data_IF_656420243869
#
_entry.id   IF_656420243869
#
_cell.length_a   1.000
_cell.length_b   1.000
_cell.length_c   1.000
_cell.angle_alpha   90.00
_cell.angle_beta   90.00
_cell.angle_gamma   90.00
#
_symmetry.space_group_name_H-M   'P 1'
#
loop_
_entity.id
_entity.type
_entity.pdbx_description
1 polymer ?
#
# COMPACT_ATOMS: atom_id res chain seq x y z
N UNK A 1 21.93 -18.58 15.09
CA UNK A 1 20.76 -18.16 13.64
C UNK A 1 19.92 -17.82 14.09
N UNK A 2 19.38 -16.30 13.81
CA UNK A 2 17.87 -15.89 13.50
C UNK A 2 17.84 -15.40 12.19
N UNK A 3 16.74 -17.16 12.10
CA UNK A 3 16.13 -16.40 10.75
C UNK A 3 15.01 -15.14 10.49
N UNK A 4 15.66 -14.09 9.84
CA UNK A 4 14.79 -12.86 10.06
C UNK A 4 14.20 -13.02 8.52
N UNK A 5 14.04 -13.93 7.74
CA UNK A 5 12.79 -13.39 6.40
C UNK A 5 11.42 -12.76 6.98
N UNK A 6 11.90 -11.70 7.90
CA UNK A 6 10.24 -11.28 8.04
C UNK A 6 10.24 -10.25 6.37
N UNK A 7 10.11 -9.46 5.74
CA UNK A 7 9.88 -8.61 4.72
C UNK A 7 10.74 -7.18 5.47
N UNK A 8 11.49 -6.53 4.90
CA UNK A 8 12.43 -5.06 5.22
C UNK A 8 11.55 -4.33 5.10
N UNK A 9 10.09 -4.41 6.00
CA UNK A 9 9.19 -2.86 5.67
C UNK A 9 9.65 -2.11 6.53
N UNK A 10 10.14 -0.86 5.54
CA UNK A 10 10.41 0.03 6.15
C UNK A 10 9.60 0.17 7.10
N UNK A 11 10.16 1.17 8.37
CA UNK A 11 9.79 1.16 10.12
C UNK A 11 8.49 2.56 9.57
N UNK A 12 8.69 3.21 8.41
CA UNK A 12 7.31 3.93 7.66
C UNK A 12 6.71 3.20 6.56
N UNK A 13 6.58 2.53 5.92
CA UNK A 13 5.38 1.75 5.34
C UNK A 13 4.54 1.31 5.80
N UNK A 14 3.47 1.63 5.05
CA UNK A 14 1.95 0.57 5.98
C UNK A 14 1.33 1.39 4.40
N UNK A 15 -0.32 1.09 4.58
CA UNK A 15 -1.35 1.69 3.52
C UNK A 15 -2.15 2.70 4.75
N UNK A 16 -2.32 3.95 3.70
CA UNK A 16 -2.45 5.32 3.87
C UNK A 16 -4.41 4.89 3.61
N UNK A 17 -4.95 4.95 2.62
CA UNK A 17 -6.31 4.25 2.31
C UNK A 17 -6.74 3.74 1.63
N UNK A 18 -7.70 3.04 1.44
CA UNK A 18 -8.45 2.16 0.32
C UNK A 18 -9.66 2.34 -0.89
N UNK A 19 -10.11 2.51 -1.31
CA UNK A 19 -11.21 2.97 -2.20
C UNK A 19 -11.40 2.01 -3.20
N UNK A 20 -12.65 2.29 -3.64
CA UNK A 20 -13.12 1.21 -4.85
C UNK A 20 -13.00 1.75 -6.31
N UNK A 21 -12.64 3.46 -6.02
CA UNK A 21 -12.89 4.41 -7.18
C UNK A 21 -11.14 4.65 -7.38
N UNK A 22 -10.67 4.81 -8.82
CA UNK A 22 -9.61 4.72 -9.14
C UNK A 22 -8.98 6.42 -9.30
N UNK A 23 -9.90 6.72 -9.44
CA UNK A 23 -9.55 8.46 -9.39
C UNK A 23 -9.68 9.22 -8.07
N UNK A 24 -10.68 8.59 -7.16
CA UNK A 24 -10.59 8.83 -6.22
C UNK A 24 -9.21 8.35 -5.35
N UNK A 25 -8.79 7.38 -5.57
CA UNK A 25 -7.16 6.75 -5.07
C UNK A 25 -6.48 7.51 -5.97
N UNK A 26 -6.48 8.16 -7.02
CA UNK A 26 -5.63 9.18 -8.07
C UNK A 26 -5.39 10.53 -6.95
N UNK A 27 -6.70 11.22 -6.25
CA UNK A 27 -6.97 12.04 -6.17
C UNK A 27 -6.21 12.03 -4.41
N UNK A 28 -6.37 10.85 -3.54
CA UNK A 28 -5.64 10.69 -2.44
C UNK A 28 -4.35 10.22 -2.57
N UNK A 29 -3.33 9.79 -3.97
CA UNK A 29 -2.10 9.58 -3.91
C UNK A 29 -1.58 11.13 -4.33
N UNK A 30 -2.23 11.69 -4.93
CA UNK A 30 -1.81 13.22 -4.79
C UNK A 30 -1.57 14.25 -4.14
N UNK A 31 -2.43 13.79 -2.62
CA UNK A 31 -2.25 14.32 -1.01
C UNK A 31 -1.20 13.78 -0.44
N UNK A 32 -1.05 12.55 -0.76
CA UNK A 32 -0.13 11.67 0.07
C UNK A 32 1.23 11.72 0.15
N UNK A 33 1.30 11.79 -1.56
CA UNK A 33 2.80 12.76 -2.27
C UNK A 33 3.15 13.73 -1.73
N UNK A 34 2.00 14.63 -1.10
CA UNK A 34 2.80 16.25 -0.41
C UNK A 34 2.79 16.31 0.54
N UNK A 35 1.93 14.93 1.64
CA UNK A 35 2.25 14.84 3.29
C UNK A 35 3.63 14.14 3.14
N UNK A 36 4.15 12.70 2.52
CA UNK A 36 4.99 12.03 2.80
C UNK A 36 6.39 12.32 1.45
N UNK A 37 6.72 13.60 2.12
CA UNK A 37 7.33 13.80 0.92
C UNK A 37 8.82 12.73 0.61
N UNK A 38 9.51 12.43 1.73
CA UNK A 38 10.80 11.27 2.43
C UNK A 38 10.28 9.91 1.79
N UNK A 39 8.79 9.70 1.82
CA UNK A 39 8.43 8.74 1.06
C UNK A 39 8.23 8.15 -0.23
N UNK A 40 8.26 6.77 -0.98
CA UNK A 40 7.43 6.53 -1.84
C UNK A 40 6.07 6.35 -1.81
N UNK A 41 5.08 7.18 -2.49
CA UNK A 41 3.56 6.93 -2.13
C UNK A 41 3.41 6.14 -3.66
N UNK A 42 2.65 4.93 -3.58
CA UNK A 42 2.00 3.63 -4.45
C UNK A 42 0.58 3.64 -4.88
N UNK A 43 -0.33 3.51 -5.74
CA UNK A 43 -0.91 3.20 -5.65
C UNK A 43 -1.05 1.91 -6.13
N UNK A 44 -2.03 0.36 -5.39
CA UNK A 44 -1.84 -0.57 -5.32
C UNK A 44 -3.21 -1.10 -6.11
N UNK A 45 -3.23 -1.68 -7.14
CA UNK A 45 -4.51 -2.44 -7.36
C UNK A 45 -4.73 -3.84 -6.90
N UNK A 46 -5.70 -3.93 -6.13
CA UNK A 46 -6.24 -5.19 -5.30
C UNK A 46 -6.59 -6.28 -6.23
N UNK A 47 -6.64 -5.92 -7.47
CA UNK A 47 -7.01 -7.45 -8.69
C UNK A 47 -5.59 -7.77 -9.18
N UNK A 48 -4.53 -6.97 -9.06
CA UNK A 48 -3.22 -7.62 -9.35
C UNK A 48 -2.99 -8.75 -8.38
N UNK A 49 -2.72 -9.63 -8.69
CA UNK A 49 -2.75 -10.27 -7.80
C UNK A 49 -1.03 -10.31 -6.76
N UNK A 50 -0.13 -9.35 -7.93
CA UNK A 50 0.98 -9.69 -6.93
C UNK A 50 1.09 -7.78 -5.90
N UNK A 51 0.42 -7.23 -6.67
CA UNK A 51 -0.12 -6.25 -5.98
C UNK A 51 -0.96 -6.01 -4.67
N UNK A 52 -1.80 -7.14 -4.55
CA UNK A 52 -2.62 -7.05 -3.55
C UNK A 52 -1.91 -8.17 -2.39
N UNK A 53 -0.67 -8.84 -2.93
CA UNK A 53 -0.07 -9.54 -1.78
C UNK A 53 0.55 -8.56 -1.25
N UNK A 54 1.52 -7.39 -2.14
CA UNK A 54 2.52 -6.29 -1.45
C UNK A 54 1.42 -5.53 -0.52
N UNK A 55 0.68 -5.08 -0.72
CA UNK A 55 -0.58 -5.21 -0.03
C UNK A 55 -0.71 -5.44 1.37
N UNK A 56 -1.39 -6.95 1.17
CA UNK A 56 -1.47 -7.65 2.23
C UNK A 56 -0.04 -7.49 3.01
N UNK A 57 1.27 -7.26 2.86
CA UNK A 57 2.04 -7.84 3.64
C UNK A 57 2.58 -6.20 4.32
N UNK A 58 2.01 -4.84 3.80
CA UNK A 58 2.20 -4.53 4.41
C UNK A 58 0.73 -4.39 5.53
N UNK A 59 -0.18 -4.27 5.18
CA UNK A 59 -1.30 -4.28 5.90
C UNK A 59 -2.11 -5.60 6.03
N UNK A 60 -2.39 -6.62 6.71
CA UNK A 60 -2.75 -7.53 6.73
C UNK A 60 -4.42 -8.00 6.91
N UNK A 61 -5.15 -6.77 7.32
CA UNK A 61 -6.64 -6.59 7.10
C UNK A 61 -7.06 -6.32 5.15
N UNK A 62 -6.45 -5.56 4.98
CA UNK A 62 -6.42 -5.85 3.25
C UNK A 62 -7.26 -7.44 3.14
N UNK A 63 -6.47 -7.92 3.46
CA UNK A 63 -6.58 -9.46 2.87
C UNK A 63 -8.20 -9.55 2.54
N UNK A 64 -9.01 -9.30 3.33
CA UNK A 64 -10.27 -9.35 3.27
C UNK A 64 -11.06 -8.13 1.88
N UNK A 65 -10.59 -7.34 1.41
CA UNK A 65 -10.68 -6.93 0.10
C UNK A 65 -10.16 -7.63 -1.27
N UNK A 66 -10.98 -8.12 -2.09
CA UNK A 66 -10.67 -8.49 -3.47
C UNK A 66 -10.72 -7.95 -4.46
N UNK A 67 -10.90 -6.39 -4.33
CA UNK A 67 -11.00 -5.21 -5.52
C UNK A 67 -11.22 -3.90 -4.84
N UNK A 68 -10.30 -3.15 -5.47
CA UNK A 68 -10.02 -1.86 -5.37
C UNK A 68 -8.60 -1.65 -5.52
N UNK A 69 -8.18 0.06 -4.97
CA UNK A 69 -7.03 0.57 -5.00
C UNK A 69 -7.00 0.96 -3.42
N UNK A 70 -5.25 0.43 -3.41
CA UNK A 70 -5.08 1.29 -2.00
C UNK A 70 -3.66 1.83 -2.21
N UNK A 71 -3.72 3.26 -1.60
CA UNK A 71 -2.63 4.15 -1.29
C UNK A 71 -1.50 3.89 -0.27
N UNK A 72 -0.73 3.22 -1.09
CA UNK A 72 0.61 3.00 -0.21
C UNK A 72 1.32 3.72 0.38
N UNK A 73 1.95 3.72 1.25
CA UNK A 73 3.43 4.44 1.53
C UNK A 73 4.98 4.32 1.70
N UNK A 74 5.83 4.50 1.20
CA UNK A 74 7.29 3.54 1.57
C UNK A 74 7.59 2.63 1.15
N UNK A 75 7.19 1.79 -0.09
CA UNK A 75 7.44 0.79 -1.11
C UNK A 75 8.09 1.24 -2.23
#
# INVERSE_FOLDING_TARGET
MKSFLGSTILQGAGIYAYTTNYEEALDIHRKASKLFTEFSVKILNLKDIKQRLDAINLDPDIADFKEGYVVAIGI
#
